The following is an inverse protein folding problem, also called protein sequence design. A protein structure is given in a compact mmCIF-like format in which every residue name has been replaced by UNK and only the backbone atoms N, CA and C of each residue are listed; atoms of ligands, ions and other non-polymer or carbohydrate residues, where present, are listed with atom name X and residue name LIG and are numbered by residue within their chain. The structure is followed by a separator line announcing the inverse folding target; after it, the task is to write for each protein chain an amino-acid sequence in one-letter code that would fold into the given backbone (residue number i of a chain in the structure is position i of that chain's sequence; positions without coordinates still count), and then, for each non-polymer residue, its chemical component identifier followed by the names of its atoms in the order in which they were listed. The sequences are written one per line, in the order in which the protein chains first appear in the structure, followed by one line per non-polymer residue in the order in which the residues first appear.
data_IF_844926036973
#
_entry.id   IF_844926036973
#
_cell.length_a   1.000
_cell.length_b   1.000
_cell.length_c   1.000
_cell.angle_alpha   90.00
_cell.angle_beta   90.00
_cell.angle_gamma   90.00
#
_symmetry.space_group_name_H-M   'P 1'
#
loop_
_entity.id
_entity.type
_entity.pdbx_description
1 polymer ?
#
# COMPACT_ATOMS: atom_id res chain seq x y z
N UNK A 1 15.55 -5.98 7.37
CA UNK A 1 14.90 -6.86 8.44
C UNK A 1 14.72 -6.33 9.75
N UNK A 2 13.24 -5.82 9.60
CA UNK A 2 12.10 -5.23 10.53
C UNK A 2 12.30 -6.59 12.08
N UNK A 3 13.25 -6.22 12.48
CA UNK A 3 13.96 -7.33 14.04
C UNK A 3 12.79 -7.32 14.97
N UNK A 4 11.85 -7.30 14.82
CA UNK A 4 10.61 -6.89 16.21
C UNK A 4 9.57 -7.11 15.45
N UNK A 5 9.04 -6.99 14.51
CA UNK A 5 8.01 -7.01 13.78
C UNK A 5 7.33 -8.37 13.26
N UNK A 6 5.79 -8.45 14.44
CA UNK A 6 5.26 -9.95 13.57
C UNK A 6 4.35 -9.47 12.48
N UNK A 7 4.56 -10.76 11.81
CA UNK A 7 3.73 -10.13 10.34
C UNK A 7 2.82 -11.17 10.68
N UNK A 8 1.39 -11.01 10.57
CA UNK A 8 0.21 -11.47 10.29
C UNK A 8 -0.13 -11.95 9.11
N UNK A 9 -0.76 -13.15 8.30
CA UNK A 9 -0.85 -12.89 7.08
C UNK A 9 -2.59 -13.15 7.44
N UNK A 10 -3.06 -12.24 6.60
CA UNK A 10 -5.10 -12.43 6.53
C UNK A 10 -5.04 -13.65 6.08
N UNK A 11 -6.52 -13.76 6.04
CA UNK A 11 -7.28 -15.30 5.36
C UNK A 11 -8.07 -14.31 4.10
N UNK A 12 -7.53 -14.49 2.68
CA UNK A 12 -8.64 -14.09 1.62
C UNK A 12 -9.40 -15.17 1.21
N UNK A 13 -10.97 -14.38 1.09
CA UNK A 13 -12.08 -15.00 0.51
C UNK A 13 -12.25 -14.71 -1.12
N UNK A 14 -12.59 -15.71 -1.86
CA UNK A 14 -12.84 -15.82 -3.44
C UNK A 14 -14.77 -14.69 -2.95
N UNK A 15 -14.93 -13.70 -3.51
CA UNK A 15 -15.85 -13.23 -3.62
C UNK A 15 -15.74 -11.34 -3.53
N UNK A 16 -16.53 -10.71 -3.18
CA UNK A 16 -16.64 -9.54 -2.66
C UNK A 16 -17.11 -8.30 -4.14
N UNK A 17 -16.49 -7.29 -3.92
CA UNK A 17 -16.84 -6.15 -5.40
C UNK A 17 -16.13 -6.75 -6.38
N UNK A 18 -15.24 -7.79 -6.15
CA UNK A 18 -14.46 -7.91 -7.76
C UNK A 18 -14.39 -9.50 -8.09
N UNK A 19 -15.28 -10.57 -7.46
CA UNK A 19 -15.84 -11.48 -7.64
C UNK A 19 -14.03 -12.41 -7.38
N UNK A 20 -12.92 -12.42 -6.74
CA UNK A 20 -11.71 -12.62 -6.82
C UNK A 20 -11.43 -12.90 -4.98
N UNK A 21 -10.15 -12.80 -4.98
CA UNK A 21 -9.60 -13.34 -3.70
C UNK A 21 -9.21 -11.70 -2.91
N UNK A 22 -9.72 -11.69 -1.55
CA UNK A 22 -9.76 -10.30 -1.04
C UNK A 22 -9.89 -10.26 0.21
N UNK A 23 -9.38 -9.38 1.26
CA UNK A 23 -9.93 -9.36 2.61
C UNK A 23 -11.13 -9.25 3.51
N UNK A 24 -11.77 -9.68 3.65
CA UNK A 24 -13.31 -8.69 4.26
C UNK A 24 -13.12 -7.92 5.60
N UNK A 25 -13.66 -6.92 5.73
CA UNK A 25 -13.67 -6.69 7.09
C UNK A 25 -14.14 -7.29 8.06
N UNK A 26 -14.74 -8.82 8.20
CA UNK A 26 -14.69 -9.21 9.14
C UNK A 26 -13.47 -9.70 9.92
N UNK A 27 -12.58 -10.05 8.55
CA UNK A 27 -11.53 -10.69 8.65
C UNK A 27 -10.17 -9.74 9.09
N UNK A 28 -10.38 -8.60 9.10
CA UNK A 28 -9.65 -7.35 9.36
C UNK A 28 -9.79 -7.06 10.57
N UNK A 29 -11.32 -7.05 11.04
CA UNK A 29 -11.67 -6.53 12.78
C UNK A 29 -11.33 -7.48 13.37
N UNK A 30 -11.63 -9.03 13.35
CA UNK A 30 -11.16 -10.16 14.13
C UNK A 30 -9.64 -10.46 14.13
N UNK A 31 -9.12 -9.84 13.30
CA UNK A 31 -7.13 -9.94 13.70
C UNK A 31 -6.87 -8.84 14.34
N UNK A 32 -7.32 -7.30 13.89
CA UNK A 32 -7.00 -6.26 15.16
C UNK A 32 -7.34 -6.91 16.53
N UNK A 33 -8.75 -7.07 16.84
CA UNK A 33 -9.16 -7.94 18.17
C UNK A 33 -8.31 -8.28 18.58
N UNK A 34 -8.05 -9.96 18.09
CA UNK A 34 -7.19 -10.94 18.64
C UNK A 34 -5.52 -10.35 18.98
N UNK A 35 -5.62 -9.36 17.70
CA UNK A 35 -3.53 -8.77 18.25
C UNK A 35 -3.74 -7.74 19.38
N UNK A 36 -4.91 -7.11 19.64
CA UNK A 36 -5.15 -6.53 21.03
C UNK A 36 -5.23 -7.48 22.07
N UNK A 37 -6.18 -8.34 21.86
CA UNK A 37 -6.46 -9.26 22.99
C UNK A 37 -4.86 -10.00 23.71
N UNK A 38 -4.00 -10.40 22.56
CA UNK A 38 -2.77 -10.51 22.84
C UNK A 38 -1.65 -9.79 23.22
N UNK A 39 -1.96 -8.34 23.64
CA UNK A 39 -1.06 -7.30 24.08
C UNK A 39 -0.25 -6.83 22.86
N UNK A 40 -0.94 -7.17 21.66
CA UNK A 40 0.34 -6.34 20.60
C UNK A 40 -0.57 -5.00 19.83
N UNK A 41 0.34 -4.17 19.40
CA UNK A 41 -0.23 -3.14 18.68
C UNK A 41 0.09 -3.42 17.05
N UNK A 42 -1.59 -3.36 16.45
CA UNK A 42 -1.85 -3.37 15.05
C UNK A 42 -1.27 -1.51 14.63
N UNK A 43 -0.43 -2.12 13.74
CA UNK A 43 0.16 -0.66 13.52
C UNK A 43 0.04 -0.26 12.07
N UNK A 44 -0.19 -1.16 10.89
CA UNK A 44 -0.08 -1.56 9.87
C UNK A 44 -0.93 -2.26 9.07
N UNK A 45 -1.36 -1.84 7.92
CA UNK A 45 -2.01 -2.81 7.01
C UNK A 45 -1.57 -2.55 5.51
N UNK A 46 -1.33 -3.81 4.90
CA UNK A 46 -0.48 -3.79 3.56
C UNK A 46 -1.86 -3.95 2.81
N UNK A 47 -2.90 -3.27 2.02
CA UNK A 47 -3.67 -4.01 1.54
C UNK A 47 -2.83 -4.05 -0.35
N UNK A 48 -3.58 -5.28 -1.02
CA UNK A 48 -2.76 -5.37 -1.96
C UNK A 48 -3.94 -4.91 -3.26
N UNK A 49 -3.71 -4.21 -4.30
CA UNK A 49 -4.15 -4.39 -5.44
C UNK A 49 -3.70 -4.94 -6.54
N UNK A 50 -3.73 -5.88 -6.53
CA UNK A 50 -3.91 -7.18 -7.55
C UNK A 50 -2.85 -8.03 -6.88
N UNK A 51 -3.17 -9.14 -6.28
CA UNK A 51 -1.98 -9.78 -5.79
C UNK A 51 -1.55 -10.78 -6.80
N UNK A 52 -0.17 -11.04 -6.63
CA UNK A 52 0.94 -11.85 -7.58
C UNK A 52 0.01 -13.36 -8.59
N UNK A 53 -0.48 -14.05 -7.16
CA UNK A 53 -1.40 -15.37 -7.70
C UNK A 53 -2.42 -15.27 -8.50
N UNK A 54 -3.15 -14.39 -8.39
CA UNK A 54 -4.64 -14.60 -8.96
C UNK A 54 -5.12 -12.98 -9.25
N UNK A 55 -4.38 -11.95 -9.11
CA UNK A 55 -4.96 -10.65 -9.32
C UNK A 55 -5.72 -10.10 -7.97
N UNK A 56 -6.12 -11.00 -7.22
CA UNK A 56 -6.86 -10.35 -6.04
C UNK A 56 -6.77 -9.21 -5.57
N UNK A 57 -8.01 -8.31 -5.37
CA UNK A 57 -7.90 -6.67 -4.57
C UNK A 57 -8.64 -6.64 -3.70
N UNK A 58 -7.97 -6.12 -2.92
CA UNK A 58 -8.77 -5.69 -1.75
C UNK A 58 -9.47 -4.42 -2.27
N UNK A 59 -10.59 -4.40 -1.17
CA UNK A 59 -12.07 -3.14 -1.40
C UNK A 59 -11.34 -1.92 -0.71
N UNK A 60 -10.31 -1.07 -0.99
CA UNK A 60 -10.05 0.24 -0.24
C UNK A 60 -11.00 0.91 0.77
N UNK A 61 -12.24 1.16 -0.21
CA UNK A 61 -12.98 1.78 0.43
C UNK A 61 -13.91 1.25 1.19
N UNK A 62 -14.07 0.16 1.57
CA UNK A 62 -14.48 -1.15 2.58
C UNK A 62 -13.63 -1.28 4.54
N UNK A 63 -11.84 -1.21 3.90
CA UNK A 63 -11.24 -1.14 4.77
C UNK A 63 -10.49 -0.43 5.09
N UNK A 64 -10.41 0.98 4.56
CA UNK A 64 -9.61 1.73 4.64
C UNK A 64 -10.26 2.34 5.94
N UNK A 65 -12.13 2.62 5.86
CA UNK A 65 -12.60 3.07 7.12
C UNK A 65 -12.72 2.50 8.61
N UNK A 66 -12.29 1.26 8.08
CA UNK A 66 -11.58 0.18 9.68
C UNK A 66 -10.34 0.55 10.15
N UNK A 67 -9.22 1.22 9.35
CA UNK A 67 -7.68 1.07 9.93
C UNK A 67 -7.81 2.58 9.89
N UNK A 68 -8.64 3.56 9.51
CA UNK A 68 -8.78 5.12 9.91
C UNK A 68 -9.20 5.25 11.29
N UNK A 69 -10.13 4.01 11.62
CA UNK A 69 -10.68 4.27 13.07
C UNK A 69 -9.91 3.54 14.00
N UNK A 70 -8.93 2.40 13.78
CA UNK A 70 -8.18 1.78 14.46
C UNK A 70 -6.52 2.61 14.51
N UNK A 71 -6.63 3.57 14.11
CA UNK A 71 -5.11 4.23 14.04
C UNK A 71 -4.02 3.74 13.18
N UNK A 72 -4.77 2.81 12.37
CA UNK A 72 -3.38 1.81 11.20
C UNK A 72 -3.16 2.24 10.30
N UNK A 73 -1.51 2.19 9.88
CA UNK A 73 -0.95 2.54 8.70
C UNK A 73 -1.86 1.74 7.48
N UNK A 74 -2.28 2.36 6.77
CA UNK A 74 -2.27 1.99 5.25
C UNK A 74 -1.33 2.23 4.23
N UNK A 75 -0.73 0.96 3.67
CA UNK A 75 -0.37 0.83 2.33
C UNK A 75 -0.73 0.06 1.31
N UNK A 76 -0.70 0.62 0.31
CA UNK A 76 -1.20 0.01 -0.88
C UNK A 76 -0.09 -0.48 -1.46
N UNK A 77 0.29 -1.69 -1.77
CA UNK A 77 1.01 -2.29 -2.84
C UNK A 77 -0.03 -2.87 -3.95
N UNK A 78 0.31 -1.91 -5.12
CA UNK A 78 0.14 -2.40 -6.33
C UNK A 78 1.49 -2.87 -7.61
N UNK A 79 2.79 -3.05 -7.27
CA UNK A 79 3.42 -3.77 -7.49
C UNK A 79 3.07 -3.84 -9.66
N UNK A 80 2.11 -5.23 -9.46
CA UNK A 80 2.35 -5.66 -10.92
C UNK A 80 0.97 -5.30 -11.37
N UNK A 81 -0.18 -4.96 -10.60
CA UNK A 81 -1.43 -5.65 -10.95
C UNK A 81 -1.75 -5.78 -12.17
N UNK A 82 -1.68 -7.12 -13.00
CA UNK A 82 -1.86 -7.04 -14.38
C UNK A 82 -3.58 -7.31 -14.80
N UNK A 83 -3.95 -7.55 -15.82
CA UNK A 83 -4.79 -8.52 -16.51
C UNK A 83 -6.46 -8.80 -15.61
N UNK A 84 -7.11 -7.56 -15.52
CA UNK A 84 -8.64 -7.83 -16.00
C UNK A 84 -8.99 -8.47 -16.72
N UNK A 85 -9.87 -8.91 -16.79
CA UNK A 85 -10.43 -10.14 -17.78
C UNK A 85 -10.78 -9.59 -19.64
N UNK A 86 -10.42 -8.73 -19.40
CA UNK A 86 -10.84 -7.95 -20.56
C UNK A 86 -9.53 -7.12 -21.61
N UNK A 87 -8.50 -6.49 -20.80
CA UNK A 87 -7.29 -6.04 -21.02
C UNK A 87 -6.21 -6.19 -20.41
N UNK A 88 -4.96 -5.69 -21.67
CA UNK A 88 -3.15 -6.61 -21.33
C UNK A 88 -2.37 -5.62 -20.65
N UNK A 89 -3.49 -4.59 -19.57
CA UNK A 89 -2.32 -3.92 -19.24
C UNK A 89 -2.47 -4.11 -17.16
N UNK A 90 -1.95 -3.38 -16.71
CA UNK A 90 -0.85 -3.26 -15.29
C UNK A 90 -1.79 -2.11 -13.93
N UNK A 91 -2.16 -2.30 -12.98
CA UNK A 91 -3.23 -1.59 -12.13
C UNK A 91 -2.73 -0.23 -11.56
N UNK A 92 -1.35 -0.48 -11.00
CA UNK A 92 -0.39 0.70 -10.64
C UNK A 92 -0.85 1.72 -11.87
N UNK A 93 -0.78 1.08 -13.34
CA UNK A 93 -0.44 2.52 -13.99
C UNK A 93 -1.93 2.33 -15.00
N UNK A 94 -2.80 1.49 -14.52
CA UNK A 94 -4.54 1.46 -15.21
C UNK A 94 -4.66 2.63 -14.36
N UNK A 95 -4.79 3.23 -12.97
CA UNK A 95 -5.25 4.18 -12.46
C UNK A 95 -4.54 5.28 -13.34
N UNK A 96 -4.01 5.69 -14.49
CA UNK A 96 -3.94 6.79 -15.56
C UNK A 96 -4.77 6.57 -16.62
N UNK A 97 -5.20 5.19 -16.96
CA UNK A 97 -6.37 4.49 -17.65
C UNK A 97 -7.57 5.04 -17.21
N UNK A 98 -9.06 6.09 -17.61
CA UNK A 98 -10.02 6.70 -16.64
C UNK A 98 -11.27 5.38 -16.01
N UNK A 99 -11.16 4.58 -16.83
CA UNK A 99 -11.51 3.37 -16.80
C UNK A 99 -11.48 2.69 -15.42
N UNK A 100 -10.38 2.50 -14.80
CA UNK A 100 -9.79 1.96 -13.80
C UNK A 100 -9.48 2.47 -12.63
N UNK A 101 -10.56 4.15 -12.55
CA UNK A 101 -10.06 4.74 -11.51
C UNK A 101 -10.77 4.80 -10.96
N UNK A 102 -11.91 3.85 -10.77
CA UNK A 102 -12.54 3.43 -9.78
C UNK A 102 -12.44 2.31 -8.90
N UNK A 103 -10.73 1.61 -8.95
CA UNK A 103 -10.46 1.06 -8.27
C UNK A 103 -9.64 1.58 -6.76
N UNK A 104 -9.43 3.66 -6.65
CA UNK A 104 -8.84 4.33 -6.50
C UNK A 104 -9.90 4.70 -5.47
N UNK A 105 -11.05 4.31 -5.50
CA UNK A 105 -12.41 4.66 -4.17
C UNK A 105 -11.47 4.24 -2.68
N UNK A 106 -11.49 5.05 -2.40
CA UNK A 106 -11.28 5.02 -0.56
C UNK A 106 -9.38 5.54 -0.63
N UNK A 107 -8.71 6.05 -1.57
CA UNK A 107 -7.75 6.26 -1.56
C UNK A 107 -7.21 7.87 -0.12
N UNK A 108 -8.69 8.55 -0.36
CA UNK A 108 -8.78 9.26 0.81
C UNK A 108 -8.60 8.80 2.29
N UNK A 109 -8.15 7.22 2.43
CA UNK A 109 -7.95 6.68 3.68
C UNK A 109 -6.52 6.44 3.71
N UNK A 110 -5.68 6.36 2.60
CA UNK A 110 -4.12 5.37 2.24
C UNK A 110 -3.25 6.55 2.72
N UNK A 111 -2.08 6.12 3.53
CA UNK A 111 -1.11 6.94 4.13
C UNK A 111 0.63 6.90 3.04
N UNK A 112 -0.02 5.63 2.01
CA UNK A 112 1.24 5.21 1.36
C UNK A 112 0.98 4.11 0.27
N UNK A 113 1.79 4.59 -0.87
CA UNK A 113 1.07 3.98 -2.37
C UNK A 113 2.23 3.90 -2.97
N UNK A 114 2.63 2.30 -3.47
CA UNK A 114 3.82 2.12 -3.96
C UNK A 114 3.25 0.98 -5.67
N UNK A 115 3.81 1.47 -6.91
CA UNK A 115 3.93 0.70 -7.59
C UNK A 115 5.60 0.50 -8.47
N UNK A 116 5.45 -0.85 -9.39
CA UNK A 116 6.55 -1.03 -9.81
C UNK A 116 6.53 -0.64 -11.55
N UNK A 117 6.92 0.42 -11.88
CA UNK A 117 6.87 0.64 -12.81
C UNK A 117 7.76 -0.04 -14.10
N UNK A 118 8.60 -0.79 -13.50
CA UNK A 118 8.82 -1.82 -14.13
C UNK A 118 8.27 -3.23 -14.68
N UNK A 119 7.62 -3.40 -14.12
CA UNK A 119 6.17 -4.36 -14.55
C UNK A 119 5.19 -3.76 -15.43
N UNK A 120 4.85 -2.49 -15.09
CA UNK A 120 3.49 -2.22 -15.49
C UNK A 120 3.75 -1.08 -16.64
N UNK A 121 5.06 -0.18 -16.93
CA UNK A 121 5.53 0.58 -17.98
C UNK A 121 6.39 -0.10 -18.91
N UNK A 122 6.71 0.85 -20.08
CA UNK A 122 7.83 0.55 -20.92
C UNK A 122 8.99 0.66 -19.68
N UNK A 123 9.72 0.48 -18.78
CA UNK A 123 11.08 1.13 -17.97
C UNK A 123 11.34 -0.41 -17.67
N UNK A 124 12.78 -0.04 -17.95
CA UNK A 124 13.75 -1.01 -18.07
C UNK A 124 13.82 -1.33 -16.24
N UNK A 125 14.17 -2.49 -15.70
CA UNK A 125 14.36 -2.79 -13.79
C UNK A 125 15.50 -1.60 -13.54
N UNK A 126 15.97 -1.39 -12.81
CA UNK A 126 14.64 -1.33 -11.30
C UNK A 126 14.01 0.41 -11.68
N UNK A 127 12.46 0.16 -11.24
CA UNK A 127 11.89 1.36 -10.56
C UNK A 127 10.64 1.24 -10.30
N UNK A 128 10.68 1.64 -8.78
CA UNK A 128 9.45 1.59 -8.11
C UNK A 128 8.87 2.89 -7.37
N UNK A 129 8.21 3.61 -8.24
CA UNK A 129 7.77 4.93 -7.81
C UNK A 129 6.80 4.38 -6.49
N UNK A 130 6.86 5.17 -5.02
CA UNK A 130 6.37 6.08 -4.40
C UNK A 130 5.93 6.80 -3.85
N UNK A 131 4.56 6.89 -3.22
CA UNK A 131 3.96 8.30 -2.66
C UNK A 131 3.27 7.74 -1.06
N UNK A 132 3.56 9.42 -1.31
CA UNK A 132 3.15 9.23 0.71
C UNK A 132 2.43 10.25 0.96
N UNK A 133 1.56 9.91 1.53
CA UNK A 133 0.71 11.20 2.02
C UNK A 133 1.06 12.55 2.62
N UNK A 134 2.02 12.25 3.43
CA UNK A 134 2.44 13.22 4.21
C UNK A 134 4.20 12.72 4.17
N UNK A 135 5.08 13.67 2.97
CA UNK A 135 6.12 13.16 3.24
C UNK A 135 7.20 13.74 4.37
N UNK A 136 6.77 14.73 4.73
CA UNK A 136 7.39 14.84 6.15
C UNK A 136 7.40 14.19 6.86
N UNK A 137 6.21 13.49 7.26
CA UNK A 137 6.26 12.49 8.35
C UNK A 137 7.33 11.50 7.95
N UNK A 138 7.37 11.24 6.94
CA UNK A 138 8.45 10.00 6.36
C UNK A 138 9.78 10.51 6.80
N UNK A 139 10.21 11.67 6.37
CA UNK A 139 11.23 12.07 6.27
C UNK A 139 11.99 11.74 8.10
N UNK A 140 10.96 12.00 8.72
CA UNK A 140 11.54 11.72 10.68
C UNK A 140 12.30 10.57 10.39
N UNK A 141 11.46 9.59 9.85
CA UNK A 141 12.02 8.22 9.87
C UNK A 141 13.35 7.85 9.03
N UNK A 142 14.04 8.53 8.64
CA UNK A 142 14.66 8.20 7.57
C UNK A 142 15.71 8.95 7.64
N UNK A 143 15.81 9.93 8.11
CA UNK A 143 16.56 11.29 8.02
C UNK A 143 17.85 11.32 8.73
N UNK A 144 19.04 11.05 7.58
CA UNK A 144 19.87 11.00 8.84
C UNK A 144 21.46 12.77 8.30
N UNK A 145 21.62 12.76 9.25
CA UNK A 145 22.51 14.49 8.93
C UNK A 145 23.65 13.85 9.22
N UNK A 146 24.69 13.30 8.86
CA UNK A 146 26.07 13.22 8.83
C UNK A 146 26.45 14.79 8.57
N UNK A 147 27.33 15.24 9.24
CA UNK A 147 28.63 16.33 8.77
C UNK A 147 29.16 16.11 7.24
N UNK A 148 29.22 15.38 6.90
CA UNK A 148 29.73 15.03 5.24
C UNK A 148 28.54 14.84 4.13
N UNK A 149 27.47 15.15 4.38
CA UNK A 149 25.87 15.33 3.58
C UNK A 149 25.76 16.67 3.54
N UNK A 150 26.37 17.32 4.47
CA UNK A 150 25.69 18.92 4.81
C UNK A 150 25.81 19.41 3.19
N UNK A 151 24.72 20.69 3.07
CA UNK A 151 24.84 21.44 1.77
C UNK A 151 23.95 22.44 2.30
N UNK A 152 24.31 23.86 1.06
CA UNK A 152 23.38 25.17 2.08
C UNK A 152 22.16 24.96 1.40
N UNK A 153 21.71 24.38 -0.11
CA UNK A 153 20.40 24.17 -0.34
C UNK A 153 19.05 23.18 0.35
N UNK A 154 19.37 22.71 1.72
CA UNK A 154 18.69 21.71 2.55
C UNK A 154 17.63 21.91 2.68
N UNK A 155 16.95 23.14 2.00
CA UNK A 155 15.83 23.72 2.38
C UNK A 155 15.22 23.79 0.94
N UNK A 156 15.87 23.58 -0.10
CA UNK A 156 14.83 24.02 -1.33
C UNK A 156 13.91 21.98 -2.09
N UNK A 157 14.84 21.19 -1.31
CA UNK A 157 14.06 20.41 -1.58
C UNK A 157 14.38 18.82 -0.59
N UNK A 158 12.91 17.96 -0.55
CA UNK A 158 13.16 17.20 0.17
C UNK A 158 14.02 15.81 0.36
N UNK A 159 15.00 15.73 0.56
CA UNK A 159 16.24 14.92 0.84
C UNK A 159 16.16 13.99 1.44
N UNK A 160 15.56 12.63 1.00
CA UNK A 160 15.75 11.44 1.68
C UNK A 160 16.46 10.18 1.74
N UNK A 161 17.63 10.91 3.31
CA UNK A 161 18.46 9.89 3.64
C UNK A 161 18.46 9.48 4.99
#
# INVERSE_FOLDING_TARGET
MLAAMRLRKLKTIRGGPFDNFSVTAETLEKAIMTDRQNGLVPFIFIMTLGTTSSCGMDPVDKLGPICKRENIWIHIDSAYAGKSFKFEFSIGAFLLCPEFRYLSHGFEYIDSFNMNAHKALPINFDCSPMWFRDGKQILKYFAVNPIYLKYDDQTCAVDYR
#
